data_IF_883372759230
#
_entry.id   IF_883372759230
#
_cell.length_a   1.000
_cell.length_b   1.000
_cell.length_c   1.000
_cell.angle_alpha   90.00
_cell.angle_beta   90.00
_cell.angle_gamma   90.00
#
_symmetry.space_group_name_H-M   'P 1'
#
loop_
_entity.id
_entity.type
_entity.pdbx_description
1 polymer ?
#
# COMPACT_ATOMS: atom_id res chain seq x y z
N UNK A 1 27.89 -5.55 -19.98
CA UNK A 1 27.57 -6.49 -19.24
C UNK A 1 26.50 -5.65 -18.51
N UNK A 2 25.06 -6.04 -18.31
CA UNK A 2 24.07 -5.65 -17.91
C UNK A 2 24.71 -6.00 -16.03
N UNK A 3 24.52 -5.31 -14.95
CA UNK A 3 24.47 -5.96 -14.14
C UNK A 3 23.27 -6.36 -13.39
N UNK A 4 22.83 -7.07 -12.98
CA UNK A 4 21.20 -7.58 -12.19
C UNK A 4 21.48 -7.10 -11.32
N UNK A 5 20.52 -5.86 -10.97
CA UNK A 5 20.39 -5.48 -9.83
C UNK A 5 19.32 -6.22 -8.78
N UNK A 6 19.65 -6.58 -7.43
CA UNK A 6 18.59 -7.53 -6.92
C UNK A 6 18.15 -6.69 -6.63
N UNK A 7 16.43 -6.62 -6.60
CA UNK A 7 15.55 -5.85 -6.32
C UNK A 7 14.86 -6.81 -5.05
N UNK A 8 15.18 -6.77 -3.73
CA UNK A 8 14.62 -6.91 -2.76
C UNK A 8 13.08 -6.84 -2.72
N UNK A 9 12.78 -7.93 -3.24
CA UNK A 9 10.73 -8.06 -3.05
C UNK A 9 10.52 -8.01 -1.81
N UNK A 10 9.51 -7.06 -1.06
CA UNK A 10 8.89 -7.26 0.25
C UNK A 10 8.23 -8.29 0.46
N UNK A 11 8.19 -8.84 1.94
CA UNK A 11 7.15 -10.03 1.79
C UNK A 11 5.61 -9.07 3.05
N UNK A 12 6.69 -8.47 3.86
CA UNK A 12 5.91 -7.05 4.22
C UNK A 12 6.16 -6.18 4.30
N UNK A 13 5.79 -5.44 4.63
CA UNK A 13 5.33 -3.78 4.12
C UNK A 13 4.84 -3.31 5.63
N UNK A 14 5.70 -1.99 5.98
CA UNK A 14 5.37 -1.32 6.81
C UNK A 14 4.53 0.30 6.41
N UNK A 15 3.39 0.51 6.62
CA UNK A 15 2.93 1.94 5.96
C UNK A 15 2.47 2.95 6.70
N UNK A 16 2.06 4.06 6.64
CA UNK A 16 1.54 5.08 7.13
C UNK A 16 1.05 6.09 6.11
N UNK A 17 -0.25 6.47 7.42
CA UNK A 17 -1.01 7.80 6.41
C UNK A 17 -0.33 8.86 6.55
N UNK A 18 0.72 9.60 7.60
CA UNK A 18 1.60 10.73 7.43
C UNK A 18 2.96 10.07 7.37
N UNK A 19 3.50 10.96 6.75
CA UNK A 19 4.78 10.86 6.13
C UNK A 19 5.88 11.20 7.78
N UNK A 20 5.19 12.09 8.53
CA UNK A 20 5.65 12.12 9.90
C UNK A 20 5.58 10.75 10.86
N UNK A 21 4.37 10.31 10.64
CA UNK A 21 4.29 8.37 11.48
C UNK A 21 5.28 7.13 10.70
N UNK A 22 5.57 7.51 9.21
CA UNK A 22 5.91 6.97 8.41
C UNK A 22 7.26 6.74 8.89
N UNK A 23 8.34 8.26 9.17
CA UNK A 23 9.31 8.31 9.29
C UNK A 23 9.68 7.44 11.10
N UNK A 24 8.70 7.48 11.89
CA UNK A 24 8.92 7.03 13.17
C UNK A 24 9.24 5.37 13.25
N UNK A 25 8.17 4.83 12.06
CA UNK A 25 8.23 3.46 12.24
C UNK A 25 8.89 2.78 11.17
N UNK A 26 9.76 3.68 10.78
CA UNK A 26 10.82 2.82 9.39
C UNK A 26 9.97 2.91 8.43
N UNK A 27 9.03 2.89 7.88
CA UNK A 27 8.24 2.51 6.63
C UNK A 27 8.19 3.51 5.86
N UNK A 28 7.04 3.82 4.97
CA UNK A 28 6.87 4.65 3.77
C UNK A 28 5.33 5.19 4.12
N UNK A 29 5.24 5.74 3.31
CA UNK A 29 3.48 6.37 3.45
C UNK A 29 2.80 5.83 2.73
N UNK A 30 1.30 5.42 2.74
CA UNK A 30 0.81 4.19 1.63
C UNK A 30 0.70 5.07 0.52
N UNK A 31 0.78 6.56 0.44
CA UNK A 31 0.34 7.13 -1.23
C UNK A 31 1.92 6.69 -1.66
N UNK A 32 2.82 6.83 -0.97
CA UNK A 32 4.37 6.40 -1.66
C UNK A 32 4.27 4.55 -1.98
N UNK A 33 3.53 3.88 -1.53
CA UNK A 33 3.82 2.74 -1.73
C UNK A 33 3.36 2.16 -2.52
N UNK A 34 1.79 2.41 -2.58
CA UNK A 34 0.97 2.40 -3.60
C UNK A 34 0.58 3.38 -4.96
N UNK A 35 1.23 4.27 -4.86
CA UNK A 35 1.14 5.22 -5.51
C UNK A 35 -0.56 5.78 -5.76
N UNK A 36 -0.78 6.08 -4.67
CA UNK A 36 -2.36 6.59 -4.10
C UNK A 36 -2.48 8.45 -4.30
N UNK A 37 -3.57 9.33 -5.15
CA UNK A 37 -3.26 10.31 -5.38
C UNK A 37 -3.51 11.10 -3.54
N UNK A 38 -2.80 11.87 -3.66
CA UNK A 38 -3.38 12.83 -2.25
C UNK A 38 -4.55 13.35 -2.78
N UNK A 39 -4.64 13.70 -3.52
CA UNK A 39 -6.78 14.06 -3.89
C UNK A 39 -7.32 13.01 -3.33
N UNK A 40 -8.28 13.15 -3.26
CA UNK A 40 -9.15 12.54 -2.53
C UNK A 40 -10.31 12.55 -3.18
N UNK A 41 -10.47 13.37 -4.48
CA UNK A 41 -11.79 13.50 -5.38
C UNK A 41 -11.88 12.15 -5.79
N UNK A 42 -11.38 11.62 -6.43
CA UNK A 42 -11.52 10.62 -7.53
C UNK A 42 -10.31 9.22 -6.69
N UNK A 43 -10.58 7.84 -6.86
CA UNK A 43 -9.40 6.81 -7.48
C UNK A 43 -9.37 6.44 -9.05
N UNK A 44 -8.05 7.25 -9.23
CA UNK A 44 -7.44 7.05 -10.59
C UNK A 44 -6.80 5.39 -10.89
N UNK A 45 -6.98 4.62 -11.55
CA UNK A 45 -6.50 3.33 -12.18
C UNK A 45 -5.00 3.84 -12.33
N UNK A 46 -3.98 3.25 -12.01
CA UNK A 46 -2.52 3.60 -12.69
C UNK A 46 -2.55 2.82 -14.75
N UNK A 47 -1.80 3.55 -14.87
CA UNK A 47 -1.37 2.74 -16.25
C UNK A 47 -1.13 1.95 -15.84
N UNK A 48 -0.99 1.15 -17.35
CA UNK A 48 -0.24 -0.21 -17.28
C UNK A 48 0.96 -0.38 -17.18
N UNK A 49 1.40 0.52 -17.74
CA UNK A 49 3.29 0.53 -17.14
C UNK A 49 3.34 0.46 -15.60
N UNK A 50 2.69 1.35 -15.54
CA UNK A 50 2.90 1.64 -13.49
C UNK A 50 2.51 0.38 -12.68
N UNK A 51 1.64 -0.20 -13.42
CA UNK A 51 0.85 -1.21 -12.79
C UNK A 51 1.45 -2.19 -12.61
N UNK A 52 2.18 -2.43 -13.93
CA UNK A 52 3.31 -3.94 -13.92
C UNK A 52 4.35 -3.38 -13.02
N UNK A 53 5.06 -2.23 -12.56
CA UNK A 53 5.99 -2.57 -12.12
C UNK A 53 5.34 -2.39 -10.38
N UNK A 54 4.71 -2.33 -9.94
CA UNK A 54 4.13 -2.41 -9.00
C UNK A 54 3.58 -4.02 -8.44
N UNK A 55 3.03 -4.22 -9.76
CA UNK A 55 2.96 -5.88 -9.60
C UNK A 55 3.94 -6.73 -9.22
N UNK A 56 4.95 -6.41 -10.25
CA UNK A 56 6.06 -7.05 -9.91
C UNK A 56 7.06 -6.96 -8.71
N UNK A 57 7.20 -5.55 -8.30
CA UNK A 57 7.64 -4.99 -7.20
C UNK A 57 6.96 -5.69 -5.62
N UNK A 58 5.72 -5.69 -5.88
CA UNK A 58 5.03 -6.55 -4.50
C UNK A 58 4.58 -7.95 -4.73
N UNK A 59 4.99 -8.83 -5.72
CA UNK A 59 4.93 -9.99 -5.75
C UNK A 59 4.94 -10.89 -4.91
N UNK A 60 5.66 -11.00 -4.43
CA UNK A 60 6.21 -11.95 -2.91
C UNK A 60 5.45 -11.50 -2.20
N UNK A 61 4.39 -10.00 -1.83
CA UNK A 61 4.07 -9.17 -0.62
C UNK A 61 2.80 -10.10 -0.16
N UNK A 62 2.92 -10.36 1.16
CA UNK A 62 2.10 -11.20 1.84
C UNK A 62 1.52 -10.19 3.30
N UNK A 63 1.65 -9.52 3.70
CA UNK A 63 1.22 -8.98 4.25
C UNK A 63 1.65 -7.00 4.58
N UNK A 64 0.71 -6.71 5.21
CA UNK A 64 0.87 -5.10 5.03
C UNK A 64 -0.09 -4.17 6.41
N UNK A 65 1.05 -3.63 6.99
CA UNK A 65 1.19 -2.73 8.37
C UNK A 65 0.45 -1.75 7.66
N UNK A 66 -0.39 -1.11 8.28
CA UNK A 66 -0.71 0.35 8.35
C UNK A 66 -1.09 1.16 9.69
N UNK A 67 0.06 1.79 10.07
CA UNK A 67 -0.19 2.67 11.22
C UNK A 67 -0.94 4.06 10.70
N UNK A 68 -1.42 4.20 11.89
CA UNK A 68 -2.52 5.68 12.05
C UNK A 68 -3.56 5.42 11.29
N UNK A 69 -4.20 3.92 11.04
CA UNK A 69 -5.39 3.42 10.46
C UNK A 69 -6.93 4.22 10.92
N UNK A 70 -6.62 5.17 12.12
CA UNK A 70 -8.19 5.56 12.52
C UNK A 70 -8.19 6.74 11.76
N UNK A 71 -7.13 7.14 11.28
CA UNK A 71 -7.00 8.67 10.03
C UNK A 71 -7.80 8.76 8.74
N UNK A 72 -7.40 6.79 8.30
CA UNK A 72 -8.26 6.92 7.67
C UNK A 72 -9.24 6.71 7.38
N UNK A 73 -9.88 7.39 6.10
CA UNK A 73 -11.55 6.90 5.60
C UNK A 73 -11.77 6.26 5.11
N UNK A 74 -13.13 5.71 5.21
CA UNK A 74 -13.58 4.45 4.34
C UNK A 74 -13.43 4.64 3.09
N UNK A 75 -13.72 5.83 2.39
CA UNK A 75 -13.17 5.90 0.93
C UNK A 75 -11.68 5.85 0.75
N UNK A 76 -10.85 6.16 1.22
CA UNK A 76 -9.87 5.97 0.84
C UNK A 76 -9.51 4.53 1.29
N UNK A 77 -9.75 3.81 2.01
CA UNK A 77 -9.58 2.72 2.70
C UNK A 77 -10.26 1.63 1.35
N UNK A 78 -11.10 1.39 1.04
CA UNK A 78 -11.77 1.62 -0.29
C UNK A 78 -10.76 1.66 -1.81
N UNK A 79 -10.08 2.62 -1.99
CA UNK A 79 -9.21 2.88 -2.72
C UNK A 79 -8.24 1.81 -2.43
N UNK A 80 -7.46 1.81 -1.39
CA UNK A 80 -6.32 1.05 -0.94
C UNK A 80 -6.54 -0.63 -1.03
N UNK A 81 -7.26 -1.03 -1.28
CA UNK A 81 -7.98 -2.25 -1.29
C UNK A 81 -8.22 -2.64 -2.79
N UNK A 82 -8.66 -1.07 -3.94
CA UNK A 82 -8.54 -1.55 -5.14
C UNK A 82 -7.64 -1.29 -5.87
N UNK A 83 -6.51 -0.59 -5.01
CA UNK A 83 -5.49 -0.65 -5.85
C UNK A 83 -4.63 -2.14 -5.39
N UNK A 84 -4.91 -2.68 -4.58
CA UNK A 84 -4.04 -4.31 -3.75
C UNK A 84 -4.48 -5.22 -4.57
N UNK A 85 -6.18 -4.86 -5.35
CA UNK A 85 -6.76 -6.35 -6.05
C UNK A 85 -5.86 -5.99 -7.20
N UNK A 86 -5.88 -4.66 -7.85
CA UNK A 86 -5.18 -4.76 -8.98
C UNK A 86 -3.56 -4.87 -9.03
N UNK A 87 -3.57 -4.30 -8.42
CA UNK A 87 -1.20 -5.29 -7.98
C UNK A 87 -1.25 -6.68 -8.29
N UNK A 88 -2.17 -7.08 -7.21
CA UNK A 88 -1.99 -8.99 -7.07
C UNK A 88 -2.74 -9.48 -7.79
N UNK A 89 -3.55 -8.94 -9.14
CA UNK A 89 -4.63 -9.30 -10.00
C UNK A 89 -5.23 -10.34 -9.33
N UNK A 90 -6.16 -9.82 -7.94
CA UNK A 90 -6.38 -11.06 -7.35
C UNK A 90 -8.30 -10.09 -6.89
N UNK A 91 -8.97 -10.17 -7.77
CA UNK A 91 -10.12 -9.22 -7.68
C UNK A 91 -11.70 -10.08 -6.56
N UNK A 92 -11.56 -10.93 -6.60
CA UNK A 92 -12.45 -11.68 -5.93
C UNK A 92 -12.10 -11.37 -4.39
N UNK A 93 -10.77 -11.60 -3.70
CA UNK A 93 -10.66 -11.16 -2.13
C UNK A 93 -10.18 -9.89 -1.85
N UNK A 94 -10.56 -9.65 -0.91
CA UNK A 94 -10.10 -8.22 -0.27
C UNK A 94 -8.84 -7.94 -0.26
N UNK A 95 -8.00 -6.91 -0.17
CA UNK A 95 -7.09 -6.46 -0.63
C UNK A 95 -6.12 -6.99 -1.03
N UNK A 96 -6.33 -7.90 -2.53
CA UNK A 96 -5.71 -8.74 -3.28
C UNK A 96 -5.32 -9.99 -2.57
N UNK A 97 -6.01 -10.61 -1.13
CA UNK A 97 -5.75 -11.77 -0.50
C UNK A 97 -4.21 -11.54 -0.09
N UNK A 98 -4.18 -10.13 0.49
CA UNK A 98 -2.96 -9.79 1.13
C UNK A 98 -3.05 -9.64 3.01
N UNK A 99 -2.68 -10.16 3.84
CA UNK A 99 -2.64 -9.53 4.93
C UNK A 99 -2.53 -8.68 5.82
N UNK A 100 -3.80 -8.00 6.18
CA UNK A 100 -4.31 -6.57 6.28
C UNK A 100 -4.11 -5.88 7.77
N UNK A 101 -2.79 -5.47 8.46
CA UNK A 101 -2.59 -5.02 10.31
C UNK A 101 -2.96 -3.73 10.30
N UNK A 102 -4.25 -3.31 10.62
CA UNK A 102 -4.28 -2.19 11.10
C UNK A 102 -3.97 -1.62 12.72
N UNK A 103 -3.19 -0.76 12.62
CA UNK A 103 -2.99 -0.39 13.89
C UNK A 103 -3.51 1.33 13.69
N UNK A 104 -4.15 1.59 15.00
CA UNK A 104 -4.68 3.19 15.27
C UNK A 104 -4.25 3.48 16.65
N UNK A 105 -4.67 4.80 16.84
CA UNK A 105 -4.63 4.97 18.46
C UNK A 105 -5.95 5.10 18.79
N UNK A 106 -6.64 4.23 19.39
CA UNK A 106 -7.83 3.72 19.36
C UNK A 106 -8.10 5.11 21.11
N UNK A 107 -6.71 5.17 21.86
CA UNK A 107 -6.76 5.93 22.75
C UNK A 107 -7.11 7.40 22.98
N UNK A 108 -7.18 8.04 21.40
CA UNK A 108 -7.27 9.17 21.37
C UNK A 108 -8.15 10.03 22.34
N UNK A 109 -8.22 10.04 23.92
CA UNK A 109 -9.28 10.96 24.64
C UNK A 109 -9.44 12.40 23.85
#
# INVERSE_FOLDING_TARGET
>A
MIQKIHVIKPKGLIVAYTEKVAYNVGGTTVHSAFLMPFNKSQFLPLSKEMLDTLSELYDELQLVFIDEASLIGSHFLYSIDNRLRSIKHVHTKYFGNIDMIFCGDLYQA
#
